data_IF_344305957980
#
_entry.id   IF_344305957980
#
_cell.length_a   1.000
_cell.length_b   1.000
_cell.length_c   1.000
_cell.angle_alpha   90.00
_cell.angle_beta   90.00
_cell.angle_gamma   90.00
#
_symmetry.space_group_name_H-M   'P 1'
#
loop_
_entity.id
_entity.type
_entity.pdbx_description
1 polymer ?
#
# COMPACT_ATOMS: atom_id res chain seq x y z
N UNK A 1 24.47 -23.26 -28.44
CA UNK A 1 22.90 -22.33 -27.95
C UNK A 1 23.15 -22.84 -26.62
N UNK A 2 23.40 -21.40 -25.89
CA UNK A 2 23.19 -21.79 -24.36
C UNK A 2 21.97 -21.51 -23.85
N UNK A 3 21.48 -22.43 -23.43
CA UNK A 3 20.26 -22.28 -22.28
C UNK A 3 20.02 -21.31 -21.61
N UNK A 4 19.42 -20.13 -21.50
CA UNK A 4 19.08 -19.55 -20.23
C UNK A 4 19.09 -20.08 -19.20
N UNK A 5 20.07 -19.72 -17.87
CA UNK A 5 19.65 -20.13 -16.52
C UNK A 5 18.21 -19.67 -16.28
N UNK A 6 17.27 -20.93 -15.94
CA UNK A 6 15.69 -20.77 -15.41
C UNK A 6 15.57 -19.98 -14.28
N UNK A 7 15.42 -18.44 -13.92
CA UNK A 7 15.15 -17.83 -13.00
C UNK A 7 14.41 -19.16 -11.90
N UNK A 8 15.35 -18.81 -10.80
CA UNK A 8 14.48 -19.75 -9.64
C UNK A 8 13.07 -18.71 -9.92
N UNK A 9 12.27 -19.64 -9.63
CA UNK A 9 10.71 -19.25 -8.77
C UNK A 9 10.92 -18.04 -8.02
N UNK A 10 10.80 -16.66 -8.34
CA UNK A 10 11.19 -15.86 -7.33
C UNK A 10 9.41 -15.67 -6.29
N UNK A 11 9.32 -16.33 -5.29
CA UNK A 11 8.40 -16.27 -4.53
C UNK A 11 8.89 -16.14 -3.57
N UNK A 12 9.60 -15.16 -3.29
CA UNK A 12 10.26 -14.19 -1.68
C UNK A 12 8.96 -14.01 -1.44
N UNK A 13 7.87 -14.00 -0.20
CA UNK A 13 6.47 -13.42 -0.03
C UNK A 13 6.46 -12.06 0.32
N UNK A 14 6.33 -11.57 -0.82
CA UNK A 14 6.77 -10.34 -1.86
C UNK A 14 5.91 -8.78 -0.76
N UNK A 15 6.32 -8.30 0.28
CA UNK A 15 6.30 -7.68 0.64
C UNK A 15 6.87 -6.92 2.34
N UNK A 16 6.80 -6.27 2.55
CA UNK A 16 7.63 -5.72 3.82
C UNK A 16 7.21 -6.58 5.26
N UNK A 17 8.36 -6.81 6.10
CA UNK A 17 7.66 -7.58 7.36
C UNK A 17 6.96 -6.50 8.30
N UNK A 18 5.76 -6.70 8.70
CA UNK A 18 5.31 -5.56 9.49
C UNK A 18 5.64 -5.71 11.19
N UNK A 19 5.43 -5.07 12.29
CA UNK A 19 5.50 -5.11 13.19
C UNK A 19 4.31 -4.82 13.81
N UNK A 20 4.26 -4.49 15.21
CA UNK A 20 3.24 -4.02 15.98
C UNK A 20 2.89 -2.94 16.26
N UNK A 21 3.65 -1.94 15.73
CA UNK A 21 3.17 -0.38 15.30
C UNK A 21 2.19 -0.19 14.12
N UNK A 22 2.43 -1.62 13.16
CA UNK A 22 1.15 -1.07 12.01
C UNK A 22 0.30 -2.09 12.29
N UNK A 23 -0.19 -2.13 13.59
CA UNK A 23 -1.68 -2.53 14.09
C UNK A 23 -2.59 -1.73 13.20
N UNK A 24 -2.45 -0.36 13.69
CA UNK A 24 -3.24 0.47 13.07
C UNK A 24 -3.89 0.49 11.51
N UNK A 25 -2.69 0.05 10.49
CA UNK A 25 -2.58 0.09 9.14
C UNK A 25 -3.33 -1.03 8.95
N UNK A 26 -3.03 -2.37 9.60
CA UNK A 26 -3.94 -3.18 8.87
C UNK A 26 -5.50 -3.84 9.51
N UNK A 27 -5.38 -2.46 10.65
CA UNK A 27 -7.29 -2.79 10.87
C UNK A 27 -8.25 -2.16 10.36
N UNK A 28 -6.84 -0.59 9.46
CA UNK A 28 -7.85 0.43 8.44
C UNK A 28 -8.15 -0.47 7.20
N UNK A 29 -7.16 -1.31 6.52
CA UNK A 29 -6.88 -2.08 5.52
C UNK A 29 -8.09 -2.94 5.72
N UNK A 30 -8.34 -3.72 6.68
CA UNK A 30 -9.27 -5.04 6.83
C UNK A 30 -10.61 -4.12 7.09
N UNK A 31 -11.04 -2.84 7.48
CA UNK A 31 -12.27 -1.85 7.29
C UNK A 31 -12.54 -1.85 6.10
N UNK A 32 -11.30 -0.97 5.60
CA UNK A 32 -11.80 -0.19 4.53
C UNK A 32 -12.22 -1.70 3.19
N UNK A 33 -11.19 -2.92 3.20
CA UNK A 33 -11.85 -3.92 2.66
C UNK A 33 -13.27 -4.57 2.59
N UNK A 34 -13.83 -4.00 3.47
CA UNK A 34 -15.26 -4.40 4.03
C UNK A 34 -15.42 -6.19 4.67
N UNK A 35 -14.13 -6.20 5.68
CA UNK A 35 -13.61 -7.59 6.35
C UNK A 35 -14.96 -7.63 7.37
N UNK A 36 -15.52 -8.61 7.51
CA UNK A 36 -16.72 -8.92 8.53
C UNK A 36 -15.59 -8.93 9.81
N UNK A 37 -16.06 -8.61 10.94
CA UNK A 37 -14.94 -8.82 12.04
C UNK A 37 -15.53 -10.31 12.96
N UNK A 38 -17.00 -10.78 12.68
CA UNK A 38 -16.92 -11.68 13.07
C UNK A 38 -16.08 -12.88 12.46
N UNK A 39 -15.90 -12.53 11.49
CA UNK A 39 -14.58 -13.67 10.89
C UNK A 39 -13.14 -14.09 11.81
N UNK A 40 -12.83 -13.02 12.69
CA UNK A 40 -11.62 -13.26 13.08
C UNK A 40 -10.79 -14.15 13.72
N UNK A 41 -11.78 -15.14 14.11
CA UNK A 41 -11.38 -16.41 14.22
C UNK A 41 -10.88 -17.42 13.19
N UNK A 42 -11.13 -17.60 12.17
CA UNK A 42 -11.32 -18.31 10.92
C UNK A 42 -9.75 -17.71 10.53
N UNK A 43 -9.63 -15.91 10.31
CA UNK A 43 -8.97 -15.22 9.74
C UNK A 43 -7.28 -15.58 10.70
N UNK A 44 -7.73 -15.60 12.52
CA UNK A 44 -6.45 -15.81 12.95
C UNK A 44 -5.96 -17.39 12.69
N UNK A 45 -6.75 -18.29 12.34
CA UNK A 45 -6.28 -19.86 12.05
C UNK A 45 -5.15 -19.59 10.72
N UNK A 46 -6.02 -19.19 9.86
CA UNK A 46 -5.32 -19.04 8.20
C UNK A 46 -4.14 -18.25 8.35
N UNK A 47 -3.58 -17.43 9.77
CA UNK A 47 -2.33 -16.85 9.56
C UNK A 47 -1.51 -17.53 10.50
N UNK A 48 -1.72 -18.34 11.26
CA UNK A 48 -0.48 -19.61 11.67
C UNK A 48 -1.01 -19.31 13.11
N UNK A 49 -2.11 -18.49 13.92
CA UNK A 49 -2.18 -18.80 15.37
C UNK A 49 -3.28 -19.92 15.58
N UNK A 50 -2.55 -21.62 15.12
CA UNK A 50 -3.01 -22.39 15.74
C UNK A 50 -2.41 -23.11 16.91
N UNK A 51 -1.91 -22.42 17.81
CA UNK A 51 -2.09 -22.52 19.26
C UNK A 51 -3.61 -22.46 19.88
N UNK A 52 -3.79 -24.00 20.20
CA UNK A 52 -4.99 -24.03 20.66
C UNK A 52 -5.71 -23.05 21.68
N UNK A 53 -4.55 -22.77 22.60
CA UNK A 53 -4.83 -21.75 23.55
C UNK A 53 -4.85 -20.60 23.11
N UNK A 54 -4.05 -19.91 22.12
CA UNK A 54 -4.23 -18.51 21.33
C UNK A 54 -5.19 -17.89 21.41
N UNK A 55 -5.90 -18.66 20.39
CA UNK A 55 -7.34 -17.84 19.67
C UNK A 55 -8.70 -18.15 21.04
N UNK A 56 -8.46 -19.36 22.02
CA UNK A 56 -9.84 -19.47 23.03
C UNK A 56 -9.34 -18.38 24.05
N UNK A 57 -7.62 -18.25 24.30
CA UNK A 57 -8.14 -17.18 25.04
C UNK A 57 -7.90 -15.91 24.83
N UNK A 58 -7.51 -15.30 23.61
CA UNK A 58 -8.31 -14.47 23.46
C UNK A 58 -10.27 -14.23 23.25
N UNK A 59 -10.78 -15.13 22.97
CA UNK A 59 -11.87 -15.01 23.24
C UNK A 59 -12.66 -14.91 24.58
N UNK A 60 -11.67 -15.71 25.14
CA UNK A 60 -12.16 -16.11 27.10
C UNK A 60 -11.82 -14.65 27.60
N UNK A 61 -10.55 -13.81 27.18
CA UNK A 61 -10.39 -12.30 27.97
C UNK A 61 -11.07 -11.38 27.23
N UNK A 62 -12.02 -11.80 26.20
CA UNK A 62 -12.90 -10.64 25.22
C UNK A 62 -14.47 -11.05 25.28
N UNK A 63 -14.88 -11.78 25.93
CA UNK A 63 -16.35 -12.23 25.61
C UNK A 63 -17.34 -11.39 24.87
N UNK A 64 -17.62 -12.13 23.65
CA UNK A 64 -18.55 -11.63 23.05
C UNK A 64 -18.06 -9.71 22.67
N UNK A 65 -16.75 -9.17 22.92
CA UNK A 65 -16.60 -8.46 22.32
C UNK A 65 -15.64 -8.67 20.79
N UNK A 66 -16.18 -8.57 19.67
CA UNK A 66 -15.34 -8.44 18.35
C UNK A 66 -14.53 -8.34 17.73
N UNK A 67 -14.70 -7.05 18.20
CA UNK A 67 -13.88 -5.62 17.62
C UNK A 67 -12.05 -6.05 18.45
N UNK A 68 -12.38 -6.33 19.49
CA UNK A 68 -11.35 -6.37 20.67
C UNK A 68 -10.58 -8.06 20.04
N UNK A 69 -11.54 -8.84 20.45
CA UNK A 69 -10.88 -10.35 19.42
C UNK A 69 -10.10 -10.32 18.24
N UNK A 70 -10.67 -9.44 17.00
CA UNK A 70 -10.09 -9.29 15.68
C UNK A 70 -8.75 -8.39 16.13
N UNK A 71 -8.61 -7.53 16.64
CA UNK A 71 -7.79 -6.53 17.35
C UNK A 71 -6.48 -7.40 17.97
N UNK A 72 -6.66 -7.98 18.65
CA UNK A 72 -5.94 -9.29 19.88
C UNK A 72 -5.10 -10.44 18.72
N UNK A 73 -6.73 -10.71 18.05
CA UNK A 73 -5.98 -11.87 16.86
C UNK A 73 -4.80 -11.20 15.88
N UNK A 74 -5.02 -9.63 15.57
CA UNK A 74 -3.90 -8.97 14.78
C UNK A 74 -2.52 -8.97 15.49
N UNK A 75 -2.61 -8.62 16.81
CA UNK A 75 -1.39 -8.34 17.77
C UNK A 75 -0.62 -9.53 17.82
N UNK A 76 -1.83 -10.66 17.87
CA UNK A 76 -0.82 -12.05 18.17
C UNK A 76 0.10 -12.69 17.12
N UNK A 77 -0.44 -12.18 15.72
CA UNK A 77 -0.19 -12.24 14.29
C UNK A 77 1.31 -11.09 14.25
N UNK A 78 1.26 -10.35 14.59
CA UNK A 78 2.41 -9.16 14.06
C UNK A 78 3.48 -9.43 15.56
N UNK A 79 2.70 -9.91 16.34
CA UNK A 79 4.04 -10.50 18.04
C UNK A 79 4.49 -12.19 16.88
N UNK A 80 4.22 -12.42 16.06
CA UNK A 80 4.44 -13.82 15.42
C UNK A 80 4.42 -14.90 16.40
N UNK A 81 3.67 -14.88 17.37
CA UNK A 81 3.19 -15.68 17.57
C UNK A 81 3.08 -17.63 17.26
N UNK A 82 2.65 -18.48 17.72
CA UNK A 82 2.27 -19.58 17.56
C UNK A 82 2.96 -20.43 16.09
N UNK A 83 2.66 -19.98 14.98
CA UNK A 83 3.00 -20.76 13.73
C UNK A 83 2.95 -20.04 12.36
N UNK A 84 3.03 -18.52 13.05
CA UNK A 84 3.16 -16.98 11.95
C UNK A 84 4.44 -17.49 11.07
N UNK A 85 5.23 -17.52 11.38
CA UNK A 85 6.20 -17.49 10.54
C UNK A 85 6.22 -18.90 9.79
N UNK A 86 5.99 -19.73 10.02
CA UNK A 86 5.95 -20.98 8.79
C UNK A 86 4.61 -20.62 8.03
N UNK A 87 3.59 -19.44 8.25
CA UNK A 87 2.38 -18.89 7.47
C UNK A 87 2.94 -17.71 6.56
N UNK A 88 4.46 -17.83 6.49
CA UNK A 88 5.01 -16.41 5.79
C UNK A 88 5.48 -15.20 6.63
N UNK A 89 5.02 -15.52 7.81
CA UNK A 89 5.38 -13.89 8.62
C UNK A 89 4.37 -13.18 8.63
N UNK A 90 4.35 -11.91 9.16
CA UNK A 90 3.62 -10.75 9.28
C UNK A 90 3.84 -10.08 7.97
N UNK A 91 2.95 -10.51 7.08
CA UNK A 91 3.05 -9.29 5.81
C UNK A 91 2.17 -9.27 5.16
N UNK A 92 1.57 -8.34 4.43
CA UNK A 92 -0.09 -8.07 3.55
C UNK A 92 -0.28 -9.29 2.41
N UNK A 93 0.68 -9.94 1.99
CA UNK A 93 0.57 -11.33 1.03
C UNK A 93 0.08 -12.12 2.13
N UNK A 94 1.30 -12.50 3.12
CA UNK A 94 0.31 -13.70 3.61
C UNK A 94 -1.13 -13.22 4.57
N UNK A 95 -1.35 -12.05 5.13
CA UNK A 95 -2.67 -11.69 5.43
C UNK A 95 -3.57 -11.83 4.43
N UNK A 96 -3.55 -11.62 2.65
CA UNK A 96 -3.97 -11.69 1.59
C UNK A 96 -4.47 -13.08 1.49
N UNK A 97 -3.35 -13.83 1.74
CA UNK A 97 -3.54 -15.34 1.36
C UNK A 97 -4.73 -16.18 2.15
N UNK A 98 -4.40 -15.74 3.25
CA UNK A 98 -5.50 -16.02 4.59
C UNK A 98 -6.84 -15.71 3.96
N UNK A 99 -6.96 -14.55 4.09
CA UNK A 99 -8.08 -14.11 3.35
C UNK A 99 -8.86 -15.12 1.64
N UNK A 100 -8.06 -15.23 1.39
CA UNK A 100 -8.16 -15.90 0.26
C UNK A 100 -8.81 -17.29 0.84
N UNK A 101 -8.08 -18.00 1.54
CA UNK A 101 -8.57 -19.62 2.28
C UNK A 101 -9.72 -19.02 2.51
N UNK A 102 -9.79 -18.39 3.59
CA UNK A 102 -11.56 -18.41 4.64
C UNK A 102 -12.38 -17.59 3.77
N UNK A 103 -12.27 -17.72 2.02
CA UNK A 103 -13.12 -17.34 1.21
C UNK A 103 -13.51 -15.97 1.22
N UNK A 104 -13.44 -14.59 2.13
CA UNK A 104 -13.42 -13.48 1.85
C UNK A 104 -12.97 -12.74 0.85
N UNK A 105 -13.24 -13.00 -0.42
CA UNK A 105 -12.70 -12.78 -1.83
C UNK A 105 -13.04 -11.38 -2.06
N UNK A 106 -13.72 -10.50 -1.64
CA UNK A 106 -14.25 -8.91 -1.54
C UNK A 106 -13.04 -8.24 -0.91
N UNK A 107 -12.72 -8.49 0.21
CA UNK A 107 -11.44 -8.16 1.14
C UNK A 107 -9.83 -8.65 0.08
N UNK A 108 -9.71 -9.97 -0.04
CA UNK A 108 -8.79 -10.32 -0.52
C UNK A 108 -8.29 -9.45 -2.12
N UNK A 109 -9.37 -9.33 -2.75
CA UNK A 109 -9.49 -8.81 -3.85
C UNK A 109 -8.92 -7.41 -3.99
N UNK A 110 -9.53 -6.49 -2.73
CA UNK A 110 -9.17 -5.16 -2.49
C UNK A 110 -7.70 -5.35 -1.86
N UNK A 111 -7.09 -6.04 -0.59
CA UNK A 111 -5.93 -5.57 -0.73
C UNK A 111 -4.81 -5.94 -1.58
N UNK A 112 -5.43 -7.01 -2.38
CA UNK A 112 -4.08 -7.32 -4.03
C UNK A 112 -4.40 -6.31 -4.65
N UNK A 113 -5.62 -5.33 -4.88
CA UNK A 113 -5.44 -4.51 -6.09
C UNK A 113 -4.66 -3.04 -5.20
N UNK A 114 -5.00 -2.83 -4.11
CA UNK A 114 -4.74 -1.68 -3.81
C UNK A 114 -3.61 -1.57 -2.60
N UNK A 115 -2.98 -2.69 -2.24
CA UNK A 115 -1.62 -2.94 -1.58
C UNK A 115 -0.93 -3.26 -2.12
N UNK A 116 -0.97 -4.74 -2.64
CA UNK A 116 0.30 -5.41 -3.80
C UNK A 116 0.49 -5.17 -5.09
N UNK A 117 -0.38 -4.91 -5.67
CA UNK A 117 -0.10 -4.76 -6.91
C UNK A 117 0.18 -3.37 -7.15
N UNK A 118 0.01 -2.17 -6.29
CA UNK A 118 0.32 -0.72 -5.99
C UNK A 118 1.65 -0.96 -6.14
N UNK A 119 2.42 -1.86 -5.71
CA UNK A 119 3.92 -1.87 -5.64
C UNK A 119 4.06 -2.50 -7.34
N UNK A 120 3.77 -2.79 -8.16
CA UNK A 120 4.31 -2.84 -9.68
C UNK A 120 5.75 -3.00 -10.16
N UNK A 121 6.28 -3.02 -9.77
CA UNK A 121 7.83 -3.25 -10.89
C UNK A 121 7.40 -1.93 -11.65
N UNK A 122 6.81 -2.06 -12.85
CA UNK A 122 6.56 -1.17 -14.13
C UNK A 122 5.94 0.37 -13.58
N UNK A 123 5.44 0.16 -12.60
CA UNK A 123 5.02 1.19 -12.11
C UNK A 123 5.84 2.14 -10.83
N UNK A 124 6.53 1.27 -10.61
CA UNK A 124 7.26 2.21 -9.55
C UNK A 124 8.91 2.54 -10.47
N UNK A 125 9.32 1.86 -11.41
CA UNK A 125 10.09 2.07 -12.60
C UNK A 125 9.78 3.39 -12.63
N UNK A 126 8.45 3.81 -13.20
CA UNK A 126 7.82 4.88 -13.89
C UNK A 126 7.72 6.27 -13.12
N UNK A 127 7.56 5.66 -11.53
CA UNK A 127 7.23 6.67 -10.72
C UNK A 127 8.82 7.36 -10.43
N UNK A 128 9.84 6.09 -10.23
CA UNK A 128 11.49 6.95 -10.00
C UNK A 128 12.05 7.91 -11.31
N UNK A 129 11.32 6.96 -12.35
CA UNK A 129 11.95 8.07 -13.86
C UNK A 129 11.39 9.39 -13.30
N UNK A 130 9.80 9.50 -13.15
CA UNK A 130 9.09 11.45 -12.92
C UNK A 130 9.70 11.89 -11.95
N UNK A 131 9.86 10.80 -10.87
CA UNK A 131 10.78 11.81 -9.55
C UNK A 131 12.15 12.31 -10.10
N UNK A 132 13.07 11.33 -11.10
CA UNK A 132 14.17 12.07 -11.41
C UNK A 132 14.47 13.19 -12.65
N UNK A 133 13.16 13.25 -13.39
CA UNK A 133 12.90 13.80 -14.86
C UNK A 133 12.60 15.36 -13.69
N UNK A 134 11.68 14.99 -12.79
CA UNK A 134 11.04 16.46 -11.73
C UNK A 134 12.48 17.17 -11.39
N UNK A 135 13.59 16.51 -10.72
CA UNK A 135 14.33 16.85 -10.04
C UNK A 135 15.31 17.28 -10.92
N UNK A 136 16.09 16.77 -11.88
CA UNK A 136 16.93 17.36 -12.83
C UNK A 136 16.15 18.59 -13.39
N UNK A 137 14.93 18.53 -14.09
CA UNK A 137 14.30 19.88 -14.57
C UNK A 137 14.55 20.86 -13.41
N UNK A 138 14.35 20.05 -11.93
CA UNK A 138 14.35 21.41 -11.14
C UNK A 138 15.76 21.82 -10.31
N UNK A 139 16.59 21.02 -10.64
CA UNK A 139 18.00 21.28 -10.02
C UNK A 139 18.35 21.86 -11.36
N UNK A 140 18.09 21.69 -12.63
CA UNK A 140 18.67 22.47 -13.81
C UNK A 140 18.04 24.05 -13.95
N UNK A 141 16.59 24.45 -13.27
CA UNK A 141 16.22 25.91 -13.16
C UNK A 141 16.72 26.54 -11.83
N UNK A 142 17.64 25.94 -10.84
CA UNK A 142 17.74 26.46 -9.56
C UNK A 142 19.46 27.02 -10.46
N UNK A 143 20.06 25.89 -11.05
CA UNK A 143 21.27 26.12 -11.11
C UNK A 143 21.64 27.33 -12.55
N UNK A 144 20.35 27.48 -13.62
CA UNK A 144 20.22 28.75 -14.23
C UNK A 144 19.39 29.92 -14.40
N UNK A 145 19.51 29.76 -12.28
CA UNK A 145 19.15 31.43 -11.77
C UNK A 145 17.23 30.80 -11.99
N UNK A 146 16.43 30.78 -12.60
CA UNK A 146 15.15 30.63 -12.53
C UNK A 146 14.16 30.20 -11.59
N UNK A 147 14.71 29.68 -10.77
CA UNK A 147 14.08 29.39 -9.41
C UNK A 147 15.25 29.33 -8.26
N UNK A 148 14.18 29.92 -6.96
CA UNK A 148 14.92 30.21 -5.99
C UNK A 148 14.80 29.15 -4.68
N UNK A 149 15.26 28.60 -3.98
CA UNK A 149 14.91 27.72 -2.86
C UNK A 149 14.14 28.43 -1.81
N UNK A 150 12.69 28.27 -1.25
CA UNK A 150 12.16 28.63 -0.31
C UNK A 150 10.75 28.82 0.10
N UNK A 151 10.05 29.52 -1.47
CA UNK A 151 9.11 29.73 -1.47
C UNK A 151 8.28 29.51 -2.49
N UNK A 152 8.70 28.80 -3.52
CA UNK A 152 8.19 28.18 -4.94
C UNK A 152 7.83 26.71 -5.04
N UNK A 153 7.45 26.07 -4.13
CA UNK A 153 7.50 24.61 -4.24
C UNK A 153 6.03 24.27 -4.93
N UNK A 154 4.81 25.30 -4.87
CA UNK A 154 3.63 25.02 -4.94
C UNK A 154 3.63 26.16 -6.42
N UNK A 155 4.00 26.94 -6.43
CA UNK A 155 4.08 27.05 -8.09
C UNK A 155 4.37 26.22 -9.04
N UNK A 156 5.68 25.92 -8.58
CA UNK A 156 6.67 24.83 -9.60
C UNK A 156 5.52 23.48 -9.63
N UNK A 157 4.64 23.20 -9.03
CA UNK A 157 4.34 21.95 -8.33
C UNK A 157 3.28 22.45 -9.95
N UNK A 158 2.70 23.73 -9.93
CA UNK A 158 1.56 23.99 -11.04
C UNK A 158 1.77 24.17 -11.86
N UNK A 159 2.84 24.48 -12.33
CA UNK A 159 3.79 24.83 -13.46
C UNK A 159 3.85 23.93 -14.30
N UNK A 160 4.48 22.52 -13.45
CA UNK A 160 5.21 21.17 -13.91
C UNK A 160 4.00 20.32 -14.32
N UNK A 161 3.03 20.68 -13.64
CA UNK A 161 1.70 19.74 -13.84
C UNK A 161 1.26 20.22 -15.10
N UNK A 162 1.10 21.88 -15.44
CA UNK A 162 0.46 22.50 -15.92
C UNK A 162 1.43 21.49 -17.60
N UNK A 163 2.69 21.94 -17.42
CA UNK A 163 3.71 21.21 -18.86
C UNK A 163 3.60 20.00 -18.94
N UNK A 164 3.47 19.15 -17.84
CA UNK A 164 2.99 17.92 -17.96
C UNK A 164 1.83 17.79 -18.99
N UNK A 165 0.82 18.39 -18.51
CA UNK A 165 -0.46 18.05 -18.70
C UNK A 165 -0.46 18.40 -20.33
N UNK A 166 0.29 19.71 -20.80
CA UNK A 166 0.21 19.74 -22.27
C UNK A 166 1.09 19.22 -23.07
N UNK A 167 1.90 18.57 -22.22
CA UNK A 167 3.04 17.46 -23.16
C UNK A 167 1.87 16.22 -23.52
N UNK A 168 1.12 16.12 -22.46
CA UNK A 168 0.11 14.61 -22.57
C UNK A 168 -0.85 15.39 -23.65
N UNK A 169 -0.95 16.16 -23.66
CA UNK A 169 -2.21 16.96 -24.45
C UNK A 169 -1.67 17.03 -25.64
N UNK A 170 -0.80 17.46 -26.01
CA UNK A 170 -0.18 16.86 -27.51
C UNK A 170 0.36 15.98 -28.47
N UNK A 171 0.98 14.79 -26.77
CA UNK A 171 0.61 13.33 -27.87
C UNK A 171 -0.57 12.93 -27.87
N UNK A 172 -1.55 12.85 -27.38
CA UNK A 172 -2.89 12.61 -27.36
C UNK A 172 -3.49 13.31 -28.48
N UNK A 173 -2.97 14.07 -29.06
CA UNK A 173 -3.69 15.71 -29.95
C UNK A 173 -5.18 16.32 -29.44
N UNK A 174 -5.69 16.20 -27.87
CA UNK A 174 -6.41 17.08 -27.41
C UNK A 174 -6.10 18.33 -27.24
N UNK A 175 -6.94 19.53 -27.72
CA UNK A 175 -6.83 20.96 -27.63
C UNK A 175 -7.31 21.30 -26.54
N UNK A 176 -6.60 21.68 -25.54
CA UNK A 176 -7.27 22.31 -24.44
C UNK A 176 -7.20 23.70 -24.00
N UNK A 177 -8.80 24.67 -23.79
CA UNK A 177 -8.90 25.62 -23.66
C UNK A 177 -8.36 26.20 -21.79
N UNK A 178 -7.77 27.36 -21.78
CA UNK A 178 -6.86 27.55 -20.80
C UNK A 178 -8.03 28.46 -20.44
N UNK A 179 -8.96 28.33 -19.72
CA UNK A 179 -9.48 28.92 -18.14
C UNK A 179 -9.47 28.58 -17.44
N UNK A 180 -8.30 29.24 -16.92
CA UNK A 180 -7.87 29.40 -15.36
C UNK A 180 -8.41 30.63 -14.75
N UNK A 181 -9.80 30.92 -14.60
CA UNK A 181 -10.26 31.80 -13.68
C UNK A 181 -11.20 30.97 -12.47
N UNK A 182 -10.75 31.30 -11.17
CA UNK A 182 -11.69 30.82 -10.15
C UNK A 182 -10.65 29.76 -9.18
N UNK A 183 -9.97 30.42 -8.82
CA UNK A 183 -9.44 29.93 -7.38
C UNK A 183 -9.59 31.04 -6.84
N UNK A 184 -9.96 32.35 -6.28
CA UNK A 184 -9.98 33.17 -5.45
C UNK A 184 -9.77 32.53 -3.82
N UNK A 185 -9.28 32.66 -2.90
CA UNK A 185 -9.59 32.92 -1.67
C UNK A 185 -8.70 31.84 -0.73
N UNK A 186 -7.61 32.13 0.18
CA UNK A 186 -7.52 32.39 0.85
C UNK A 186 -6.08 33.22 1.40
N UNK A 187 -6.46 34.26 1.49
CA UNK A 187 -5.23 35.32 2.87
C UNK A 187 -5.73 34.95 4.53
N UNK A 188 -5.40 34.61 5.16
CA UNK A 188 -3.73 34.89 5.48
C UNK A 188 -3.08 33.95 6.18
#
# INVERSE_FOLDING_TARGET
MTALPSLPHLCICSGPLLDINDLQYVLDTLNEAGFPQEGWNPLGRALGLHGFSTLKAIEDDYPGDVQECLRQCLVKWLERADSVDYEGGPRMFSLFAALKDIRTKVAADYIRKNIIDKDSPELRHYREALKTIVRCHLTKAVVQGEARVGSEVHLICSTVSSKVLRSIAKVEGIQFSETLTGFSGWVT
#
